data_IF_960444408458
#
_entry.id   IF_960444408458
#
_cell.length_a   1.000
_cell.length_b   1.000
_cell.length_c   1.000
_cell.angle_alpha   90.00
_cell.angle_beta   90.00
_cell.angle_gamma   90.00
#
_symmetry.space_group_name_H-M   'P 1'
#
loop_
_entity.id
_entity.type
_entity.pdbx_description
1 polymer ?
#
# COMPACT_ATOMS: atom_id res chain seq x y z
N UNK A 1 24.11 21.79 -1.88
CA UNK A 1 22.87 20.88 -2.18
C UNK A 1 22.05 19.92 -1.02
N UNK A 2 21.47 20.65 -0.79
CA UNK A 2 20.17 20.33 -0.02
C UNK A 2 19.62 19.23 0.05
N UNK A 3 19.64 18.25 0.83
CA UNK A 3 19.39 16.96 0.66
C UNK A 3 17.75 17.13 1.00
N UNK A 4 16.66 17.18 -0.32
CA UNK A 4 15.29 17.24 -0.62
C UNK A 4 14.57 16.05 0.20
N UNK A 5 15.41 15.45 1.31
CA UNK A 5 14.29 13.84 1.88
C UNK A 5 12.74 13.76 1.68
N UNK A 6 12.17 13.75 0.94
CA UNK A 6 11.06 13.44 1.16
C UNK A 6 10.09 13.01 2.02
N UNK A 7 9.17 13.77 2.59
CA UNK A 7 8.55 13.50 3.85
C UNK A 7 7.61 12.53 3.10
N UNK A 8 7.64 11.74 3.73
CA UNK A 8 6.80 10.57 3.22
C UNK A 8 5.31 10.58 3.90
N UNK A 9 4.44 11.29 3.20
CA UNK A 9 2.71 10.82 3.79
C UNK A 9 2.05 10.11 4.76
N UNK A 10 2.41 8.89 4.78
CA UNK A 10 2.15 8.37 5.88
C UNK A 10 2.77 8.49 7.34
N UNK A 11 3.86 8.97 7.52
CA UNK A 11 4.41 9.34 8.83
C UNK A 11 3.84 10.96 9.26
N UNK A 12 3.17 10.84 10.51
CA UNK A 12 2.79 12.32 10.77
C UNK A 12 4.14 12.76 12.22
N UNK A 13 5.00 14.28 11.45
CA UNK A 13 5.68 14.49 12.32
C UNK A 13 5.08 14.27 14.24
N UNK A 14 5.63 14.08 15.13
CA UNK A 14 5.76 14.30 16.46
C UNK A 14 5.24 15.52 16.42
N UNK A 15 4.01 16.04 17.51
CA UNK A 15 3.66 17.29 18.00
C UNK A 15 4.77 18.12 18.59
N UNK A 16 5.75 17.47 18.93
CA UNK A 16 6.76 17.89 19.44
C UNK A 16 8.31 17.96 19.36
N UNK A 17 8.94 18.80 18.61
CA UNK A 17 10.74 18.41 18.88
C UNK A 17 10.92 18.10 20.02
N UNK A 18 12.11 17.40 19.65
CA UNK A 18 12.72 16.28 20.86
C UNK A 18 14.23 16.34 20.35
N UNK A 19 14.79 16.27 21.39
CA UNK A 19 16.27 16.02 21.45
C UNK A 19 16.70 14.32 20.88
N UNK A 20 17.16 13.81 20.03
CA UNK A 20 17.20 12.84 19.71
C UNK A 20 17.88 11.63 20.34
N UNK A 21 18.83 12.14 21.57
CA UNK A 21 19.63 11.70 22.06
C UNK A 21 19.19 11.40 23.63
N UNK A 22 18.70 12.16 24.16
CA UNK A 22 17.99 12.37 25.40
C UNK A 22 16.39 12.27 25.73
N UNK A 23 15.82 12.93 24.66
CA UNK A 23 14.47 12.84 24.35
C UNK A 23 14.05 14.25 25.10
N UNK A 24 14.68 15.03 25.57
CA UNK A 24 14.33 16.23 26.07
C UNK A 24 13.57 16.98 24.88
N UNK A 25 12.26 17.74 25.62
CA UNK A 25 11.27 18.41 24.44
C UNK A 25 12.20 19.58 24.28
N UNK A 26 12.13 19.95 22.98
CA UNK A 26 12.94 21.34 22.41
C UNK A 26 12.23 21.83 21.63
N UNK A 27 10.81 22.31 22.64
CA UNK A 27 9.44 23.10 22.32
C UNK A 27 10.03 24.54 22.90
N UNK A 28 9.92 25.24 22.40
CA UNK A 28 10.55 27.34 22.25
C UNK A 28 12.04 27.21 21.98
N UNK A 29 12.89 26.39 21.66
CA UNK A 29 14.24 26.10 21.55
C UNK A 29 14.30 26.92 19.78
N UNK A 30 15.51 27.07 19.92
CA UNK A 30 15.96 27.36 18.27
C UNK A 30 15.54 25.92 17.75
N UNK A 31 15.77 25.87 16.22
CA UNK A 31 15.45 25.16 15.43
C UNK A 31 16.80 23.85 15.50
N UNK A 32 18.04 24.41 15.53
CA UNK A 32 19.16 24.03 15.56
C UNK A 32 20.20 24.64 17.00
N UNK A 33 20.48 23.59 17.14
CA UNK A 33 21.44 24.31 18.64
C UNK A 33 22.01 22.64 19.48
N UNK A 34 22.47 22.83 20.27
CA UNK A 34 23.13 21.72 21.64
C UNK A 34 22.05 21.61 23.00
N UNK A 35 21.44 20.00 22.82
CA UNK A 35 20.32 20.32 24.06
C UNK A 35 21.10 20.72 24.96
N UNK A 36 20.53 21.17 26.05
CA UNK A 36 20.30 21.81 27.25
C UNK A 36 20.91 20.98 28.26
N UNK A 37 20.20 19.21 28.31
CA UNK A 37 20.54 18.42 28.93
C UNK A 37 21.49 17.49 29.11
N UNK A 38 22.18 17.03 27.39
CA UNK A 38 23.05 16.29 27.37
C UNK A 38 24.11 16.34 26.77
N UNK A 39 24.40 18.06 26.39
CA UNK A 39 24.85 18.62 25.66
C UNK A 39 25.29 18.19 23.72
N UNK A 40 24.49 17.26 23.59
CA UNK A 40 24.35 16.71 22.29
C UNK A 40 23.80 17.78 21.14
N UNK A 41 24.83 18.07 20.00
CA UNK A 41 24.19 19.14 18.89
C UNK A 41 22.58 18.60 18.32
N UNK A 42 22.18 19.29 17.91
CA UNK A 42 20.88 18.68 17.08
C UNK A 42 20.83 19.70 15.81
N UNK A 43 20.34 19.04 14.91
CA UNK A 43 20.06 19.45 14.01
C UNK A 43 18.54 19.88 13.15
N UNK A 44 17.79 20.40 12.84
CA UNK A 44 16.65 20.80 12.69
C UNK A 44 15.82 19.55 11.81
N UNK A 45 16.49 18.69 11.08
CA UNK A 45 15.92 17.70 10.64
C UNK A 45 15.96 16.49 11.76
N UNK A 46 16.93 16.25 12.35
CA UNK A 46 17.03 15.21 13.69
C UNK A 46 15.70 15.30 14.78
N UNK A 47 15.23 16.69 14.73
CA UNK A 47 14.39 17.63 16.31
C UNK A 47 12.80 16.34 15.86
N UNK A 48 12.72 16.30 15.11
CA UNK A 48 11.20 15.69 14.51
C UNK A 48 11.64 14.26 14.31
N UNK A 49 10.81 13.29 15.34
CA UNK A 49 10.81 12.21 15.33
C UNK A 49 9.32 11.56 14.53
N UNK A 50 9.94 10.98 12.70
CA UNK A 50 8.85 10.43 12.43
C UNK A 50 7.85 9.24 13.22
N UNK A 51 6.69 9.84 13.28
CA UNK A 51 6.22 8.96 14.41
C UNK A 51 5.73 8.07 13.56
N UNK A 52 5.83 6.54 13.96
CA UNK A 52 5.41 5.51 13.11
C UNK A 52 3.78 5.82 13.05
N UNK A 53 3.51 5.16 11.47
CA UNK A 53 2.05 5.00 11.58
C UNK A 53 1.18 3.97 12.76
N UNK A 54 0.26 4.82 13.15
CA UNK A 54 -0.60 3.86 14.16
C UNK A 54 -1.35 2.50 13.50
N UNK A 55 -0.88 1.39 14.48
CA UNK A 55 -1.81 0.31 13.55
C UNK A 55 -3.24 0.37 13.22
N UNK A 56 -4.44 1.72 13.39
CA UNK A 56 -5.49 1.89 13.05
C UNK A 56 -5.26 2.73 11.89
N UNK A 57 -4.16 3.73 11.40
CA UNK A 57 -3.99 4.27 10.17
C UNK A 57 -3.30 2.82 8.94
N UNK A 58 -2.86 2.43 9.27
CA UNK A 58 -2.29 0.60 8.22
C UNK A 58 -3.52 -0.27 8.39
N UNK A 59 -3.90 -0.14 9.28
CA UNK A 59 -5.46 -1.12 8.82
C UNK A 59 -6.30 -0.25 8.12
N UNK A 60 -6.32 0.50 8.23
CA UNK A 60 -6.99 1.37 7.50
C UNK A 60 -7.14 1.30 5.70
N UNK A 61 -5.39 1.44 5.69
CA UNK A 61 -4.86 1.74 4.51
C UNK A 61 -5.06 0.63 3.91
N UNK A 62 -4.79 -0.65 4.24
CA UNK A 62 -4.64 -2.19 3.67
C UNK A 62 -6.49 -2.32 3.81
N UNK A 63 -7.12 -2.21 4.98
CA UNK A 63 -9.16 -3.24 4.53
C UNK A 63 -9.57 -1.92 3.52
N UNK A 64 -9.42 -0.55 3.40
CA UNK A 64 -10.30 0.17 2.26
C UNK A 64 -10.24 -0.27 0.71
N UNK A 65 -8.69 -0.86 0.60
CA UNK A 65 -8.40 -1.36 -1.05
C UNK A 65 -8.62 -3.02 -0.88
N UNK A 66 -8.83 -3.46 0.40
CA UNK A 66 -9.21 -5.12 0.30
C UNK A 66 -10.86 -5.38 0.58
N UNK A 67 -11.74 -4.31 0.78
CA UNK A 67 -12.99 -3.80 0.75
C UNK A 67 -13.46 -3.30 -0.75
N UNK A 68 -13.02 -2.68 -1.53
CA UNK A 68 -13.10 -2.63 -2.37
C UNK A 68 -13.20 -3.65 -2.70
N UNK A 69 -12.49 -4.32 -3.50
CA UNK A 69 -12.33 -5.71 -3.97
C UNK A 69 -13.18 -6.58 -3.32
N UNK A 70 -13.18 -6.77 -2.43
CA UNK A 70 -14.58 -7.88 -2.12
C UNK A 70 -15.91 -7.17 -2.74
N UNK A 71 -16.24 -6.05 -2.53
CA UNK A 71 -17.46 -5.35 -3.10
C UNK A 71 -17.43 -5.47 -4.50
N UNK A 72 -16.28 -5.40 -5.51
CA UNK A 72 -16.43 -6.00 -7.29
C UNK A 72 -16.28 -7.53 -6.99
N UNK A 73 -15.59 -8.06 -6.36
CA UNK A 73 -16.03 -9.73 -6.03
C UNK A 73 -17.76 -9.85 -6.34
N UNK A 74 -18.16 -9.05 -5.35
CA UNK A 74 -19.52 -9.72 -4.71
C UNK A 74 -20.54 -9.22 -5.59
N UNK A 75 -20.32 -7.99 -6.79
CA UNK A 75 -21.14 -7.51 -7.93
C UNK A 75 -20.95 -8.24 -8.72
N UNK A 76 -19.56 -9.22 -9.30
CA UNK A 76 -19.30 -10.06 -10.63
C UNK A 76 -20.26 -11.16 -10.16
N UNK A 77 -19.89 -11.86 -8.74
CA UNK A 77 -20.99 -13.07 -8.63
C UNK A 77 -22.39 -12.97 -8.78
N UNK A 78 -23.30 -11.47 -8.26
CA UNK A 78 -24.44 -11.24 -8.85
C UNK A 78 -24.72 -11.24 -9.91
N UNK A 79 -24.09 -10.22 -10.67
CA UNK A 79 -24.05 -10.85 -12.41
C UNK A 79 -24.34 -11.90 -12.82
N UNK A 80 -23.13 -12.96 -12.49
CA UNK A 80 -22.80 -14.43 -13.04
C UNK A 80 -24.29 -15.17 -12.49
N UNK A 81 -24.85 -15.15 -11.35
CA UNK A 81 -25.85 -15.70 -10.93
C UNK A 81 -27.44 -15.34 -11.70
N UNK A 82 -27.30 -14.33 -12.28
CA UNK A 82 -28.73 -13.52 -12.18
C UNK A 82 -29.22 -13.94 -13.89
N UNK A 83 -28.55 -14.41 -14.66
CA UNK A 83 -29.05 -14.79 -15.99
C UNK A 83 -28.04 -15.25 -16.88
N UNK A 84 -28.12 -16.81 -17.20
CA UNK A 84 -27.64 -17.68 -18.36
C UNK A 84 -27.36 -17.42 -19.69
N UNK A 85 -28.27 -16.37 -19.94
CA UNK A 85 -28.59 -16.24 -21.67
C UNK A 85 -27.84 -15.03 -22.17
N UNK A 86 -26.63 -15.52 -23.15
CA UNK A 86 -25.94 -14.45 -23.37
C UNK A 86 -24.67 -13.93 -22.19
N UNK A 87 -23.55 -14.04 -22.48
CA UNK A 87 -22.08 -13.15 -21.53
C UNK A 87 -22.58 -11.82 -21.82
N UNK A 88 -23.55 -11.37 -20.88
CA UNK A 88 -24.07 -9.54 -20.80
C UNK A 88 -22.84 -8.81 -20.62
N UNK A 89 -22.08 -8.20 -21.43
CA UNK A 89 -21.22 -7.03 -21.90
C UNK A 89 -21.35 -6.39 -20.51
N UNK A 90 -22.38 -6.35 -19.52
CA UNK A 90 -22.66 -6.33 -18.28
C UNK A 90 -21.64 -6.74 -17.10
N UNK A 91 -21.32 -7.60 -17.39
CA UNK A 91 -20.49 -8.23 -16.62
C UNK A 91 -19.55 -8.56 -17.01
N UNK A 92 -18.48 -7.94 -17.65
CA UNK A 92 -17.66 -7.42 -18.03
C UNK A 92 -16.95 -6.35 -17.23
N UNK A 93 -18.03 -5.35 -17.03
CA UNK A 93 -17.20 -3.98 -16.01
C UNK A 93 -17.49 -4.55 -14.51
N UNK A 94 -17.82 -5.24 -14.08
CA UNK A 94 -17.77 -5.82 -12.23
C UNK A 94 -16.31 -6.74 -12.42
N UNK A 95 -16.18 -7.25 -13.89
CA UNK A 95 -15.15 -8.08 -13.12
C UNK A 95 -13.81 -7.35 -13.78
N UNK A 96 -13.65 -6.55 -14.75
CA UNK A 96 -12.35 -5.39 -15.00
C UNK A 96 -12.37 -4.44 -13.30
N UNK A 97 -13.52 -3.92 -12.70
CA UNK A 97 -13.28 -3.03 -11.87
C UNK A 97 -12.78 -4.05 -10.46
N UNK A 98 -12.78 -5.54 -10.49
CA UNK A 98 -12.61 -6.26 -9.48
C UNK A 98 -10.67 -6.28 -9.73
N UNK A 99 -10.31 -6.53 -10.97
CA UNK A 99 -8.81 -6.88 -11.33
C UNK A 99 -8.23 -5.07 -11.00
N UNK A 100 -8.59 -4.17 -11.39
CA UNK A 100 -8.01 -2.98 -10.89
C UNK A 100 -8.21 -2.65 -9.58
N UNK A 101 -8.96 -2.93 -8.56
CA UNK A 101 -8.90 -2.78 -7.36
C UNK A 101 -7.76 -3.75 -7.08
N UNK A 102 -7.42 -4.94 -7.25
CA UNK A 102 -6.53 -5.79 -7.06
C UNK A 102 -5.41 -5.12 -7.09
N UNK A 103 -5.17 -4.53 -8.31
CA UNK A 103 -3.60 -4.24 -8.85
C UNK A 103 -3.78 -2.66 -8.08
N UNK A 104 -4.54 -2.27 -7.93
CA UNK A 104 -4.62 -1.00 -6.56
C UNK A 104 -4.31 -1.24 -5.19
N UNK A 105 -4.74 -2.64 -4.61
CA UNK A 105 -4.12 -2.84 -3.72
C UNK A 105 -3.40 -3.48 -3.40
N UNK A 106 -2.96 -4.08 -4.09
CA UNK A 106 -1.18 -4.49 -4.20
C UNK A 106 -0.43 -3.06 -4.59
N UNK A 107 -0.47 -2.61 -5.34
CA UNK A 107 0.56 -1.28 -5.67
C UNK A 107 0.41 -0.44 -3.80
N UNK A 108 -0.74 -0.48 -3.61
CA UNK A 108 -0.90 0.57 -2.26
C UNK A 108 0.35 -0.53 -1.26
N UNK A 109 0.11 -2.02 -1.13
CA UNK A 109 0.75 -2.51 -0.11
C UNK A 109 1.70 -2.52 -0.34
N UNK A 110 2.84 -2.70 -1.69
CA UNK A 110 3.83 -2.72 -1.44
C UNK A 110 4.97 -1.43 -1.26
N UNK A 111 4.00 0.21 -1.42
CA UNK A 111 4.38 1.32 -1.25
C UNK A 111 4.33 1.37 0.46
N UNK A 112 3.85 1.12 1.44
CA UNK A 112 3.23 0.69 2.70
C UNK A 112 4.21 -0.22 2.82
N UNK A 113 4.88 -0.95 2.35
CA UNK A 113 6.09 -2.07 3.15
C UNK A 113 7.41 -1.04 2.42
N UNK A 114 7.41 -0.20 1.39
CA UNK A 114 8.73 0.32 1.31
C UNK A 114 8.76 1.24 2.39
N UNK A 115 7.75 1.79 2.65
CA UNK A 115 8.01 3.08 3.38
C UNK A 115 8.27 2.53 5.14
N UNK A 116 8.03 1.57 5.94
CA UNK A 116 8.13 0.56 6.44
C UNK A 116 9.41 0.32 6.43
N UNK A 117 10.18 0.07 5.77
CA UNK A 117 11.49 -0.55 5.50
C UNK A 117 12.42 0.84 5.21
N UNK A 118 12.09 1.93 5.18
CA UNK A 118 12.88 3.07 5.26
C UNK A 118 13.01 3.38 6.65
N UNK A 119 11.23 3.36 7.13
CA UNK A 119 11.54 4.01 8.46
C UNK A 119 11.95 3.12 9.59
N UNK A 120 12.15 1.71 9.29
CA UNK A 120 12.48 0.97 10.64
C UNK A 120 13.86 0.81 11.05
N UNK A 121 14.53 1.70 10.03
CA UNK A 121 16.18 2.05 10.04
C UNK A 121 17.05 2.13 11.34
N UNK A 122 16.19 2.88 12.03
CA UNK A 122 16.78 3.88 13.28
C UNK A 122 16.72 3.55 14.49
N UNK A 123 15.94 1.54 14.93
CA UNK A 123 15.78 1.62 16.17
C UNK A 123 16.75 -0.06 16.24
N UNK A 124 18.27 0.33 16.34
CA UNK A 124 18.94 -0.97 16.49
C UNK A 124 19.28 -1.69 17.71
N UNK A 125 17.96 -1.86 18.25
CA UNK A 125 18.15 -2.93 19.71
C UNK A 125 17.17 -4.36 19.65
N UNK A 126 15.96 -4.01 18.86
CA UNK A 126 15.39 -5.36 19.15
C UNK A 126 15.09 -6.12 17.74
N UNK A 127 15.85 -7.19 17.86
CA UNK A 127 15.94 -8.52 17.63
C UNK A 127 15.18 -8.76 15.29
N UNK A 128 16.33 -10.15 15.60
CA UNK A 128 16.29 -10.33 14.01
C UNK A 128 14.66 -10.73 12.92
N UNK A 129 13.93 -11.07 13.95
CA UNK A 129 12.64 -11.71 13.49
C UNK A 129 11.62 -10.41 12.57
N UNK A 130 12.04 -8.99 12.66
CA UNK A 130 11.07 -8.38 11.58
C UNK A 130 11.94 -7.80 10.76
N UNK A 131 13.23 -8.67 10.00
CA UNK A 131 13.74 -8.50 8.37
C UNK A 131 13.38 -9.38 7.72
N UNK A 132 12.84 -10.80 8.40
CA UNK A 132 12.50 -12.32 7.78
C UNK A 132 11.01 -11.63 7.60
N UNK A 133 9.85 -10.70 8.38
CA UNK A 133 8.75 -10.96 7.88
C UNK A 133 8.56 -10.24 6.97
N UNK A 134 9.12 -8.92 7.00
CA UNK A 134 9.10 -7.86 6.19
C UNK A 134 9.74 -8.46 4.22
N UNK A 135 10.82 -9.25 4.51
CA UNK A 135 10.54 -10.31 3.07
C UNK A 135 9.86 -10.90 2.61
N UNK A 136 9.49 -11.74 3.70
CA UNK A 136 8.05 -12.42 3.29
C UNK A 136 6.85 -11.61 2.52
N UNK A 137 6.69 -10.77 3.55
CA UNK A 137 5.52 -9.68 2.99
C UNK A 137 5.69 -9.46 1.67
N UNK A 138 6.70 -8.57 1.38
CA UNK A 138 6.87 -8.29 -0.05
C UNK A 138 7.41 -9.47 -1.34
N UNK A 139 7.67 -10.57 -0.89
CA UNK A 139 7.58 -11.52 -1.71
C UNK A 139 5.96 -12.40 -2.22
N UNK A 140 5.22 -12.38 -0.56
CA UNK A 140 4.16 -12.30 -0.89
C UNK A 140 3.39 -11.90 -1.46
N UNK A 141 3.10 -10.22 -1.50
CA UNK A 141 2.45 -9.16 -2.29
C UNK A 141 2.55 -9.52 -3.36
N UNK A 142 3.71 -9.43 -3.59
CA UNK A 142 4.70 -9.96 -6.00
C UNK A 142 3.80 -11.04 -6.19
N UNK A 143 3.86 -12.00 -5.29
CA UNK A 143 3.01 -13.33 -6.17
C UNK A 143 1.80 -13.03 -6.59
N UNK A 144 1.15 -12.56 -5.21
CA UNK A 144 -0.48 -12.33 -5.48
C UNK A 144 -0.72 -11.30 -6.54
N UNK A 145 0.08 -10.68 -7.14
CA UNK A 145 -0.21 -9.21 -7.86
C UNK A 145 0.23 -10.52 -9.06
N UNK A 146 1.01 -10.95 -9.54
CA UNK A 146 1.53 -12.05 -10.33
C UNK A 146 0.56 -12.36 -10.93
N UNK A 147 -0.41 -13.22 -9.85
CA UNK A 147 -1.35 -13.88 -10.04
C UNK A 147 -2.40 -13.63 -10.54
N UNK A 148 -3.04 -12.38 -9.58
CA UNK A 148 -3.97 -11.51 -10.04
C UNK A 148 -3.66 -10.61 -11.86
N UNK A 149 -2.60 -10.73 -11.91
CA UNK A 149 -2.29 -9.86 -13.42
C UNK A 149 -2.62 -11.30 -14.07
N UNK A 150 -1.95 -12.40 -14.09
CA UNK A 150 -2.25 -13.53 -15.06
C UNK A 150 -3.81 -13.82 -15.04
N UNK A 151 -4.34 -13.91 -13.94
CA UNK A 151 -5.74 -14.29 -14.04
C UNK A 151 -6.41 -13.13 -14.71
N UNK A 152 -6.22 -12.21 -14.51
CA UNK A 152 -7.03 -11.16 -15.13
C UNK A 152 -6.55 -11.02 -16.77
N UNK A 153 -5.62 -11.11 -17.24
CA UNK A 153 -4.89 -11.32 -18.68
C UNK A 153 -5.84 -12.86 -19.35
N UNK A 154 -5.95 -13.87 -18.84
CA UNK A 154 -6.48 -15.09 -18.93
C UNK A 154 -8.31 -14.56 -19.64
N UNK A 155 -8.32 -13.74 -18.35
CA UNK A 155 -10.23 -13.42 -18.19
C UNK A 155 -10.23 -12.66 -19.76
N UNK A 156 -9.04 -11.67 -19.82
CA UNK A 156 -9.47 -10.56 -21.25
C UNK A 156 -9.11 -11.39 -22.24
N UNK A 157 -8.65 -12.36 -22.44
CA UNK A 157 -7.77 -13.60 -23.35
C UNK A 157 -9.18 -14.45 -23.59
N UNK A 158 -9.69 -15.12 -22.97
CA UNK A 158 -11.33 -15.84 -23.07
C UNK A 158 -12.44 -14.86 -23.81
N UNK A 159 -12.17 -13.28 -22.80
CA UNK A 159 -13.29 -12.66 -23.40
C UNK A 159 -13.22 -12.02 -25.01
N UNK A 160 -12.06 -12.16 -25.66
CA UNK A 160 -11.64 -11.90 -26.96
C UNK A 160 -12.39 -13.09 -27.85
N UNK A 161 -11.55 -14.65 -27.67
CA UNK A 161 -11.93 -15.54 -28.47
C UNK A 161 -13.44 -15.57 -28.07
N UNK A 162 -14.25 -15.53 -27.22
CA UNK A 162 -16.06 -15.37 -27.18
C UNK A 162 -16.61 -13.99 -28.20
N UNK A 163 -15.88 -12.98 -28.27
CA UNK A 163 -16.21 -11.54 -28.86
C UNK A 163 -16.16 -12.34 -30.87
N UNK A 164 -14.90 -12.83 -30.61
CA UNK A 164 -14.50 -13.31 -32.52
C UNK A 164 -15.62 -14.59 -32.66
N UNK A 165 -15.81 -15.10 -31.77
CA UNK A 165 -16.30 -16.41 -32.46
C UNK A 165 -18.20 -16.15 -32.75
N UNK A 166 -18.71 -14.77 -31.64
CA UNK A 166 -19.89 -14.53 -31.58
C UNK A 166 -19.97 -13.85 -32.78
N UNK A 167 -18.93 -12.83 -33.14
CA UNK A 167 -18.73 -12.25 -34.09
C UNK A 167 -19.14 -13.45 -35.66
N UNK A 168 -18.77 -14.25 -35.85
CA UNK A 168 -18.68 -15.01 -36.92
C UNK A 168 -20.05 -15.33 -37.05
N UNK A 169 -20.66 -15.86 -35.88
CA UNK A 169 -21.53 -16.90 -35.86
C UNK A 169 -23.09 -16.06 -36.16
N UNK A 170 -23.38 -14.58 -36.02
CA UNK A 170 -24.12 -13.85 -36.22
C UNK A 170 -24.42 -14.17 -38.10
N UNK A 171 -23.18 -13.93 -38.82
CA UNK A 171 -23.50 -13.97 -40.37
C UNK A 171 -24.21 -14.79 -41.04
N UNK A 172 -24.93 -16.09 -40.61
CA UNK A 172 -25.28 -17.09 -40.86
C UNK A 172 -26.69 -17.26 -40.27
#
# INVERSE_FOLDING_TARGET
MADERVHHPLFARSGGAACPACRFLLEGLPPQGTCPECGSAYEPDSVYRSQPPSAARIALHLALPLAVAAAACLACALTLGSAPSLIDTVALVPAFAACCAFAWASWRAINLIEALALGGSRSTTELPSHRILGCLGSGLAAIVGVISLAVGFALLVAMLVLLIAGSLGAGR
#
